data_IF_639808006707
#
_entry.id   IF_639808006707
#
_cell.length_a   1.000
_cell.length_b   1.000
_cell.length_c   1.000
_cell.angle_alpha   90.00
_cell.angle_beta   90.00
_cell.angle_gamma   90.00
#
_symmetry.space_group_name_H-M   'P 1'
#
loop_
_entity.id
_entity.type
_entity.pdbx_description
1 polymer ?
#
# COMPACT_ATOMS: atom_id res chain seq x y z
N UNK A 1 -1.21 -19.29 1.35
CA UNK A 1 -0.23 -18.39 1.83
C UNK A 1 -0.78 -17.08 2.74
N UNK A 2 -0.21 -16.77 3.87
CA UNK A 2 -0.67 -16.58 4.55
C UNK A 2 -0.25 -14.49 5.24
N UNK A 3 -0.72 -13.99 5.73
CA UNK A 3 -0.62 -13.07 5.46
C UNK A 3 0.83 -12.15 5.87
N UNK A 4 1.86 -13.05 6.61
CA UNK A 4 2.78 -12.82 6.39
C UNK A 4 3.65 -13.36 5.54
N UNK A 5 3.36 -14.48 4.67
CA UNK A 5 4.02 -14.42 3.60
C UNK A 5 3.84 -13.56 2.73
N UNK A 6 2.02 -12.68 2.09
CA UNK A 6 2.45 -11.76 1.67
C UNK A 6 3.24 -10.62 1.86
N UNK A 7 3.09 -10.01 2.98
CA UNK A 7 4.13 -9.10 3.86
C UNK A 7 5.33 -9.36 3.17
N UNK A 8 5.78 -10.51 3.18
CA UNK A 8 7.26 -10.77 2.79
C UNK A 8 7.37 -10.65 1.21
N UNK A 9 7.00 -11.51 0.47
CA UNK A 9 6.75 -10.83 -0.75
C UNK A 9 6.82 -9.14 -1.51
N UNK A 10 5.64 -8.59 -0.86
CA UNK A 10 5.62 -6.83 -0.74
C UNK A 10 7.14 -6.78 -0.48
N UNK A 11 7.77 -6.85 0.19
CA UNK A 11 9.26 -6.78 0.90
C UNK A 11 10.55 -7.23 -0.34
N UNK A 12 10.12 -8.13 -0.51
CA UNK A 12 11.11 -8.57 -1.61
C UNK A 12 10.71 -7.81 -3.01
N UNK A 13 9.62 -7.44 -3.58
CA UNK A 13 9.10 -6.40 -4.45
C UNK A 13 9.98 -5.01 -3.72
N UNK A 14 9.57 -4.36 -2.80
CA UNK A 14 9.85 -3.09 -2.52
C UNK A 14 11.15 -3.06 -2.44
N UNK A 15 12.34 -4.09 -2.17
CA UNK A 15 13.80 -3.83 -2.23
C UNK A 15 14.47 -4.26 -3.39
N UNK A 16 13.72 -5.05 -4.48
CA UNK A 16 14.07 -4.94 -5.87
C UNK A 16 14.11 -3.54 -6.55
N UNK A 17 13.00 -2.61 -6.49
CA UNK A 17 12.05 -1.47 -6.59
C UNK A 17 13.52 -0.54 -6.36
N UNK A 18 13.18 0.17 -7.51
CA UNK A 18 14.43 1.20 -7.55
C UNK A 18 13.55 2.72 -6.67
N UNK A 19 12.88 2.59 -6.39
CA UNK A 19 11.91 3.35 -4.95
C UNK A 19 13.25 3.85 -4.19
N UNK A 20 13.24 5.54 -3.97
CA UNK A 20 14.10 5.47 -2.66
C UNK A 20 13.64 5.26 -1.42
N UNK A 21 14.25 5.02 -0.08
CA UNK A 21 13.97 4.54 0.94
C UNK A 21 12.38 5.22 1.78
N UNK A 22 11.37 4.12 2.20
CA UNK A 22 10.50 5.00 2.51
C UNK A 22 11.31 6.03 4.26
N UNK A 23 10.55 7.16 3.98
CA UNK A 23 10.88 8.04 5.13
C UNK A 23 10.00 7.75 6.73
N UNK A 24 8.62 7.73 6.51
CA UNK A 24 8.17 6.60 7.47
C UNK A 24 9.17 5.55 8.00
N UNK A 25 9.49 4.83 7.57
CA UNK A 25 10.33 3.50 8.02
C UNK A 25 11.10 3.83 8.59
N UNK A 26 12.25 5.07 8.37
CA UNK A 26 13.01 5.02 9.40
C UNK A 26 14.49 4.34 9.27
N UNK A 27 14.42 3.07 8.02
CA UNK A 27 15.59 2.40 7.78
C UNK A 27 15.18 1.57 6.44
N UNK A 28 16.30 1.21 5.44
CA UNK A 28 15.99 0.86 4.57
C UNK A 28 15.31 -0.13 3.84
N UNK A 29 14.56 -0.43 3.25
CA UNK A 29 13.46 -1.55 2.91
C UNK A 29 14.03 -2.62 2.94
N UNK A 30 15.52 -3.12 2.68
CA UNK A 30 16.50 -4.43 2.58
C UNK A 30 16.59 -4.64 4.33
N UNK A 31 16.90 -3.99 5.43
CA UNK A 31 16.68 -3.89 6.91
C UNK A 31 15.06 -4.63 7.01
N UNK A 32 14.10 -3.74 6.59
CA UNK A 32 12.93 -3.88 6.73
C UNK A 32 12.39 -5.81 7.11
N UNK A 33 11.08 -5.67 8.10
CA UNK A 33 10.68 -7.03 8.46
C UNK A 33 9.27 -7.53 8.16
N UNK A 34 8.68 -8.01 8.44
CA UNK A 34 7.26 -8.26 7.85
C UNK A 34 6.15 -7.39 8.87
N UNK A 35 6.74 -7.89 10.81
CA UNK A 35 6.47 -6.71 11.44
C UNK A 35 6.38 -5.03 11.40
N UNK A 36 7.32 -4.96 10.31
CA UNK A 36 7.29 -2.97 9.73
C UNK A 36 6.52 -2.65 9.36
N UNK A 37 5.28 -3.56 8.72
CA UNK A 37 4.38 -3.23 7.60
C UNK A 37 2.92 -3.95 7.81
N UNK A 38 2.17 -3.24 7.24
CA UNK A 38 0.80 -3.52 7.17
C UNK A 38 0.06 -3.23 6.20
N UNK A 39 -0.92 -4.26 6.23
CA UNK A 39 -1.59 -4.08 4.72
C UNK A 39 -2.72 -4.02 4.89
N UNK A 40 -3.67 -3.01 4.09
CA UNK A 40 -5.15 -2.09 3.95
C UNK A 40 -5.85 -2.62 2.83
N UNK A 41 -6.71 -3.04 3.13
CA UNK A 41 -7.47 -2.65 2.28
C UNK A 41 -8.36 -1.07 1.89
N UNK A 42 -9.07 -0.83 0.96
CA UNK A 42 -9.59 0.70 1.15
C UNK A 42 -11.37 -0.14 1.30
N UNK A 43 -11.64 0.46 1.78
CA UNK A 43 -13.55 0.52 2.43
C UNK A 43 -14.28 1.40 2.65
N UNK A 44 -15.07 2.02 1.81
CA UNK A 44 -16.19 3.05 2.14
C UNK A 44 -14.81 4.61 2.36
N UNK A 45 -14.96 4.75 3.34
CA UNK A 45 -13.97 6.05 3.68
C UNK A 45 -13.08 5.57 4.68
N UNK A 46 -12.41 4.35 4.84
CA UNK A 46 -11.57 4.07 6.04
C UNK A 46 -10.64 2.96 5.10
N UNK A 47 -9.06 2.90 5.50
CA UNK A 47 -8.19 1.37 5.44
C UNK A 47 -8.59 0.52 6.51
N UNK A 48 -8.73 -0.44 6.33
CA UNK A 48 -8.95 -1.76 7.34
C UNK A 48 -8.13 -2.60 6.95
N UNK A 49 -7.09 -2.86 7.85
CA UNK A 49 -6.53 -4.44 7.92
C UNK A 49 -6.62 -5.16 7.99
N UNK A 50 -5.65 -5.91 6.70
CA UNK A 50 -5.89 -7.45 5.72
C UNK A 50 -6.45 -8.16 7.09
N UNK A 51 -5.53 -8.53 7.79
CA UNK A 51 -5.68 -9.66 9.15
C UNK A 51 -6.81 -9.41 9.52
N UNK A 52 -7.26 -7.92 9.94
CA UNK A 52 -8.57 -7.75 10.54
C UNK A 52 -10.40 -8.57 9.86
N UNK A 53 -9.68 -8.35 8.47
CA UNK A 53 -10.84 -9.21 8.00
C UNK A 53 -11.20 -10.67 8.00
N UNK A 54 -10.39 -11.54 8.46
CA UNK A 54 -10.21 -13.09 8.79
C UNK A 54 -10.68 -13.28 9.86
N UNK A 55 -11.46 -14.76 9.98
CA UNK A 55 -12.34 -14.88 11.20
C UNK A 55 -10.98 -15.97 12.13
N UNK A 56 -10.86 -15.71 13.61
CA UNK A 56 -10.14 -16.15 14.19
C UNK A 56 -9.50 -17.64 14.31
N UNK A 57 -10.43 -18.29 13.51
CA UNK A 57 -9.75 -19.67 13.26
C UNK A 57 -8.97 -20.30 12.48
N UNK A 58 -8.96 -19.22 11.51
CA UNK A 58 -8.43 -19.55 10.00
C UNK A 58 -7.15 -18.87 9.91
N UNK A 59 -6.30 -19.63 10.73
CA UNK A 59 -4.57 -19.26 10.77
C UNK A 59 -3.68 -19.60 10.48
N UNK A 60 -2.77 -19.69 9.85
CA UNK A 60 -1.64 -20.47 9.53
C UNK A 60 -0.87 -20.67 11.13
N UNK A 61 0.31 -21.08 10.64
CA UNK A 61 1.08 -21.64 12.19
C UNK A 61 1.79 -20.84 12.90
N UNK A 62 1.89 -19.72 11.57
CA UNK A 62 2.81 -18.28 12.79
C UNK A 62 1.54 -17.68 13.34
N UNK A 63 0.16 -17.63 13.02
CA UNK A 63 -0.46 -17.17 14.15
C UNK A 63 -1.42 -15.94 13.20
N UNK A 64 -1.30 -16.05 11.74
CA UNK A 64 -1.17 -14.91 11.28
C UNK A 64 -2.45 -15.56 10.22
N UNK A 65 -3.86 -14.52 9.70
CA UNK A 65 -4.60 -15.35 8.86
C UNK A 65 -3.88 -15.71 7.46
N UNK A 66 -5.00 -16.93 6.67
CA UNK A 66 -4.58 -17.06 5.39
C UNK A 66 -5.51 -16.31 4.53
N UNK A 67 -4.44 -16.20 3.44
CA UNK A 67 -4.68 -15.03 2.46
C UNK A 67 -6.50 -15.35 1.78
N UNK A 68 -6.70 -16.23 1.54
CA UNK A 68 -7.85 -16.94 1.52
C UNK A 68 -9.21 -16.50 1.87
N UNK A 69 -9.02 -16.39 2.91
CA UNK A 69 -9.84 -15.67 3.87
C UNK A 69 -9.73 -14.65 4.66
N UNK A 70 -9.25 -13.72 4.25
CA UNK A 70 -9.02 -12.77 4.00
C UNK A 70 -9.58 -10.89 2.79
N UNK A 71 -11.32 -11.80 2.29
CA UNK A 71 -11.73 -11.56 1.69
C UNK A 71 -11.20 -10.65 0.26
N UNK A 72 -9.94 -11.11 -0.31
CA UNK A 72 -9.42 -10.50 -1.41
C UNK A 72 -10.19 -11.01 -2.79
N UNK A 73 -10.22 -9.67 -3.44
CA UNK A 73 -10.34 -10.25 -5.13
C UNK A 73 -9.67 -9.68 -5.86
N UNK A 74 -9.92 -10.96 -7.14
CA UNK A 74 -8.95 -10.35 -8.25
C UNK A 74 -9.10 -8.57 -8.45
N UNK A 75 -7.81 -8.17 -8.75
CA UNK A 75 -8.02 -6.71 -9.43
C UNK A 75 -7.81 -5.95 -8.00
N UNK A 76 -8.13 -6.21 -6.98
CA UNK A 76 -8.20 -5.34 -5.61
C UNK A 76 -7.29 -4.77 -5.32
N UNK A 77 -7.07 -3.56 -5.16
CA UNK A 77 -5.80 -2.80 -4.37
C UNK A 77 -5.22 -3.13 -3.07
N UNK A 78 -4.01 -3.31 -2.90
CA UNK A 78 -3.70 -4.11 -1.18
C UNK A 78 -3.10 -2.40 -1.13
N UNK A 79 -2.75 -2.06 0.16
CA UNK A 79 -2.28 -0.59 0.39
C UNK A 79 -1.36 -1.29 1.72
N UNK A 80 0.05 -0.46 1.53
CA UNK A 80 0.88 -0.85 2.57
C UNK A 80 0.96 0.21 3.16
N UNK A 81 1.18 0.55 4.70
CA UNK A 81 1.37 1.21 5.86
C UNK A 81 2.35 0.97 6.45
N UNK A 82 3.73 1.77 6.39
CA UNK A 82 4.61 1.40 7.79
C UNK A 82 4.99 1.54 8.84
N UNK A 83 5.46 1.12 9.46
CA UNK A 83 5.74 1.57 11.16
C UNK A 83 7.00 1.77 11.22
N UNK A 84 6.75 3.55 11.91
CA UNK A 84 8.00 3.56 12.33
C UNK A 84 8.96 3.56 13.68
N UNK A 85 10.43 3.54 13.86
CA UNK A 85 10.77 2.72 15.28
C UNK A 85 10.34 3.00 16.31
N UNK A 86 9.56 3.95 16.57
CA UNK A 86 8.57 4.68 18.02
C UNK A 86 7.04 4.58 18.18
N UNK A 87 7.02 3.75 17.16
CA UNK A 87 5.39 3.61 17.14
C UNK A 87 5.23 2.41 17.54
N UNK A 88 3.91 2.11 18.05
CA UNK A 88 3.20 1.10 18.93
C UNK A 88 2.75 0.38 17.59
N UNK A 89 1.82 1.09 16.91
CA UNK A 89 1.00 0.55 15.75
C UNK A 89 1.93 1.17 14.02
N UNK A 90 1.54 0.54 13.22
CA UNK A 90 1.65 1.28 11.88
C UNK A 90 0.94 2.49 11.73
N UNK A 91 1.34 3.34 11.25
CA UNK A 91 0.46 4.52 10.19
C UNK A 91 -0.34 3.71 9.74
N UNK A 92 -1.62 4.90 9.01
CA UNK A 92 -2.89 4.85 8.04
C UNK A 92 -1.54 4.52 6.83
N UNK A 93 -2.09 4.10 5.66
CA UNK A 93 -0.92 3.78 4.52
C UNK A 93 -1.41 5.44 4.04
N UNK A 94 -0.22 6.27 4.12
CA UNK A 94 -0.21 7.44 2.96
C UNK A 94 -0.40 7.33 1.55
N UNK A 95 -1.97 7.22 0.90
CA UNK A 95 -2.49 7.15 0.14
C UNK A 95 -2.78 8.56 -0.16
N UNK A 96 -1.94 9.36 -1.90
CA UNK A 96 -2.50 10.18 -2.28
C UNK A 96 -2.77 9.57 -3.36
N UNK A 97 -4.02 9.87 -3.45
CA UNK A 97 -4.95 9.54 -4.76
C UNK A 97 -4.70 10.45 -5.17
N UNK A 98 -4.29 10.45 -6.84
CA UNK A 98 -4.20 11.38 -8.04
C UNK A 98 -5.22 12.35 -8.22
N UNK A 99 -5.49 13.17 -7.52
CA UNK A 99 -6.17 14.35 -7.22
C UNK A 99 -6.86 14.89 -9.42
N UNK A 100 -7.51 14.59 -9.80
CA UNK A 100 -8.33 14.85 -10.85
C UNK A 100 -8.60 16.65 -11.35
N UNK A 101 -7.56 17.21 -10.78
CA UNK A 101 -7.26 18.56 -10.81
C UNK A 101 -6.43 19.32 -11.46
N UNK A 102 -5.11 18.00 -11.44
CA UNK A 102 -3.81 18.24 -11.71
C UNK A 102 -3.77 18.48 -13.55
N UNK A 103 -4.83 17.87 -14.27
CA UNK A 103 -4.52 18.06 -15.46
C UNK A 103 -4.89 18.81 -16.47
N UNK A 104 -5.31 19.98 -15.68
CA UNK A 104 -6.19 21.13 -16.81
C UNK A 104 -5.53 22.16 -16.99
N UNK A 105 -4.26 22.09 -17.02
CA UNK A 105 -3.25 23.18 -17.63
C UNK A 105 -2.03 23.04 -18.49
N UNK A 106 -2.63 22.46 -20.05
CA UNK A 106 -1.54 22.93 -21.35
C UNK A 106 -2.83 22.91 -22.22
N UNK A 107 -3.91 23.58 -22.84
CA UNK A 107 -4.47 23.44 -23.86
C UNK A 107 -5.08 25.02 -23.98
N UNK A 108 -3.89 25.74 -24.15
CA UNK A 108 -4.09 27.22 -24.60
C UNK A 108 -2.98 27.49 -25.55
N UNK A 109 -2.54 26.95 -26.99
CA UNK A 109 -1.93 27.31 -27.77
C UNK A 109 -2.64 27.41 -29.28
N UNK A 110 -4.01 27.54 -29.34
CA UNK A 110 -4.65 28.23 -30.83
C UNK A 110 -3.30 29.41 -31.60
N UNK A 111 -2.73 29.18 -32.68
CA UNK A 111 -2.07 30.14 -33.26
C UNK A 111 -2.76 30.75 -33.62
N UNK A 112 -3.18 32.04 -33.63
CA UNK A 112 -4.29 33.04 -34.21
C UNK A 112 -4.01 32.78 -35.88
N UNK A 113 -5.51 32.57 -36.23
CA UNK A 113 -5.64 32.46 -37.68
C UNK A 113 -5.31 34.20 -38.44
N UNK A 114 -4.49 34.24 -39.69
CA UNK A 114 -4.35 35.08 -40.72
C UNK A 114 -4.18 35.16 -41.89
N UNK A 115 -4.82 35.22 -42.38
CA UNK A 115 -4.87 35.24 -44.29
C UNK A 115 -3.70 35.87 -45.41
N UNK A 116 -3.41 35.60 -45.88
CA UNK A 116 -3.13 36.42 -47.27
C UNK A 116 -3.21 35.79 -48.16
#
# INVERSE_FOLDING_TARGET
>A
MSVRQLKEQVLSVLRTSKQPTDDVLGKPFSDATPDDLELYVAREDAYVPLAAQAESSQRADDGTPLCMHCHLEEGMAVYVGFRAPEQDAPGDPMVQEPSLDDDVEDMDAMPPSSPP
#
